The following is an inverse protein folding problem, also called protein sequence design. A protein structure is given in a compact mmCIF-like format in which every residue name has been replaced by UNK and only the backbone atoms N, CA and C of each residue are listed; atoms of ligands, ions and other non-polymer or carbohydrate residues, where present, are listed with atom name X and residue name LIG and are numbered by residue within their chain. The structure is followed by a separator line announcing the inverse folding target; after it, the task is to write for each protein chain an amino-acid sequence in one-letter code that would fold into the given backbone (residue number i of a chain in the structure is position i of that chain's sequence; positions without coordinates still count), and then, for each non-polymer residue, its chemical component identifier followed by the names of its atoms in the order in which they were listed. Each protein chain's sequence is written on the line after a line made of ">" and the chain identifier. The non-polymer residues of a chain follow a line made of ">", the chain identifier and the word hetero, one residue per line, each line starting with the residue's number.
data_IF_411733505420
#
_entry.id   IF_411733505420
#
_cell.length_a   1.000
_cell.length_b   1.000
_cell.length_c   1.000
_cell.angle_alpha   90.00
_cell.angle_beta   90.00
_cell.angle_gamma   90.00
#
_symmetry.space_group_name_H-M   'P 1'
#
loop_
_entity.id
_entity.type
_entity.pdbx_description
1 polymer ?
#
# COMPACT_ATOMS: atom_id res chain seq x y z
N UNK A 1 -1.69 -0.71 -6.05
CA UNK A 1 -2.17 0.23 -5.61
C UNK A 1 -3.14 1.39 -5.93
N UNK A 2 -4.26 1.35 -4.85
CA UNK A 2 -5.60 1.80 -5.31
C UNK A 2 -6.07 2.70 -4.01
N UNK A 3 -5.93 4.03 -4.44
CA UNK A 3 -6.31 5.26 -3.12
C UNK A 3 -8.04 5.43 -3.59
N UNK A 4 -8.42 5.89 -2.99
CA UNK A 4 -9.99 6.06 -2.95
C UNK A 4 -9.92 6.97 -1.89
N UNK A 5 -11.66 7.68 -1.45
CA UNK A 5 -12.57 8.27 -0.53
C UNK A 5 -13.48 7.54 -0.11
N UNK A 6 -13.80 7.65 1.35
CA UNK A 6 -14.89 6.67 1.63
C UNK A 6 -16.22 7.46 2.19
N UNK A 7 -17.16 7.29 2.39
CA UNK A 7 -18.32 8.09 2.43
C UNK A 7 -18.27 9.17 3.88
N UNK A 8 -17.36 8.59 5.13
CA UNK A 8 -16.81 9.28 5.85
C UNK A 8 -16.19 10.56 5.59
N UNK A 9 -15.56 10.87 4.36
CA UNK A 9 -14.96 12.06 4.09
C UNK A 9 -12.98 11.66 4.17
N UNK A 10 -12.70 10.30 4.64
CA UNK A 10 -11.40 10.16 4.88
C UNK A 10 -10.74 9.54 3.86
N UNK A 11 -9.59 9.74 3.40
CA UNK A 11 -9.20 9.09 1.81
C UNK A 11 -8.06 7.58 3.14
N UNK A 12 -7.94 6.40 1.58
CA UNK A 12 -7.58 5.68 1.93
C UNK A 12 -6.82 4.67 0.98
N UNK A 13 -5.97 3.72 1.35
CA UNK A 13 -5.15 3.22 -0.16
C UNK A 13 -5.82 1.59 0.43
N UNK A 14 -5.20 0.82 -0.37
CA UNK A 14 -5.27 -0.56 -0.59
C UNK A 14 -4.45 -0.91 -1.32
N UNK A 15 -3.69 -2.02 -0.94
CA UNK A 15 -2.72 -3.05 -2.06
C UNK A 15 -3.29 -3.88 -2.19
N UNK A 16 -3.52 -4.82 -4.00
CA UNK A 16 -4.13 -6.02 -4.16
C UNK A 16 -2.85 -6.82 -4.91
N UNK A 17 -3.76 -8.05 -5.05
CA UNK A 17 -3.09 -8.99 -6.09
C UNK A 17 -3.54 -8.70 -7.47
N UNK A 18 -3.18 -9.09 -8.31
CA UNK A 18 -3.54 -8.94 -9.90
C UNK A 18 -4.81 -9.99 -9.98
N UNK A 19 -4.75 -10.70 -8.70
CA UNK A 19 -6.15 -11.71 -9.26
C UNK A 19 -7.19 -10.76 -8.45
N UNK A 20 -6.90 -9.56 -7.61
CA UNK A 20 -8.24 -8.94 -6.90
C UNK A 20 -8.31 -8.88 -5.66
N UNK A 21 -7.68 -9.91 -5.08
CA UNK A 21 -7.58 -9.98 -3.79
C UNK A 21 -6.60 -8.36 -3.01
N UNK A 22 -7.19 -8.64 -1.82
CA UNK A 22 -6.66 -7.21 -1.33
C UNK A 22 -5.35 -7.82 -0.27
N UNK A 23 -4.36 -7.31 -0.24
CA UNK A 23 -3.66 -7.71 0.74
C UNK A 23 -3.50 -6.90 1.88
N UNK A 24 -3.82 -5.67 1.78
CA UNK A 24 -3.58 -4.62 2.64
C UNK A 24 -4.45 -3.60 2.74
N UNK A 25 -4.92 -2.98 3.52
CA UNK A 25 -5.96 -2.11 3.81
C UNK A 25 -5.46 -0.95 4.70
N UNK A 26 -5.46 0.60 4.66
CA UNK A 26 -5.29 1.57 5.23
C UNK A 26 -6.65 1.65 6.40
N UNK A 27 -5.97 2.41 7.42
CA UNK A 27 -6.87 3.33 8.23
C UNK A 27 -7.29 4.60 7.52
N UNK A 28 -8.29 5.46 7.61
CA UNK A 28 -8.45 6.43 6.84
C UNK A 28 -7.50 7.83 7.25
N UNK A 29 -7.26 8.46 6.22
CA UNK A 29 -6.63 9.61 6.47
C UNK A 29 -7.32 10.75 6.53
N UNK A 30 -6.77 11.85 6.69
CA UNK A 30 -7.63 13.23 6.77
C UNK A 30 -7.53 13.82 5.60
N UNK A 31 -6.16 13.74 4.62
CA UNK A 31 -5.60 14.29 3.92
C UNK A 31 -5.26 13.31 2.65
N UNK A 32 -5.67 13.84 1.60
CA UNK A 32 -4.62 12.86 0.31
C UNK A 32 -3.61 13.06 0.41
N UNK A 33 -2.78 13.81 0.56
CA UNK A 33 -1.60 13.87 0.66
C UNK A 33 -0.53 13.09 1.39
N UNK A 34 -1.22 12.46 2.49
CA UNK A 34 -0.68 11.34 3.33
C UNK A 34 -1.05 10.02 2.45
N UNK A 35 -1.71 9.54 1.96
CA UNK A 35 -2.16 8.58 1.00
C UNK A 35 -0.29 8.47 -0.03
N UNK A 36 -0.64 9.83 -0.50
CA UNK A 36 0.37 9.82 -1.66
C UNK A 36 1.79 9.66 -0.90
N UNK A 37 1.94 9.86 0.08
CA UNK A 37 3.30 10.00 0.30
C UNK A 37 3.77 8.47 0.93
N UNK A 38 2.80 7.88 1.25
CA UNK A 38 2.89 6.37 1.11
C UNK A 38 2.95 5.34 0.10
N UNK A 39 2.29 5.85 -1.11
CA UNK A 39 2.90 5.34 -2.56
C UNK A 39 4.30 6.03 -2.49
N UNK A 40 4.57 7.47 -2.85
CA UNK A 40 5.44 7.41 -3.04
C UNK A 40 7.00 6.87 -2.21
N UNK A 41 6.99 6.38 -0.92
CA UNK A 41 7.38 5.45 -0.33
C UNK A 41 7.62 3.91 -0.24
N UNK A 42 6.66 3.59 -1.36
CA UNK A 42 6.93 2.21 -2.34
C UNK A 42 7.66 2.23 -3.09
N UNK A 43 7.61 3.57 -3.84
CA UNK A 43 7.88 3.77 -5.52
C UNK A 43 9.84 3.78 -4.96
N UNK A 44 9.98 4.61 -3.62
CA UNK A 44 11.37 4.56 -3.26
C UNK A 44 12.34 3.75 -2.85
N UNK A 45 11.29 2.83 -2.10
CA UNK A 45 11.99 2.35 -0.83
C UNK A 45 11.72 0.27 -0.90
N UNK A 46 10.72 0.29 -1.88
CA UNK A 46 10.45 -1.30 -2.34
C UNK A 46 9.46 -1.94 -1.06
N UNK A 47 10.46 -2.81 -0.35
CA UNK A 47 10.09 -3.53 0.26
C UNK A 47 10.31 -3.09 1.53
N UNK A 48 11.30 -1.92 1.58
CA UNK A 48 11.56 -1.15 3.32
C UNK A 48 10.26 -0.27 3.35
N UNK A 49 9.61 0.11 2.62
CA UNK A 49 8.39 0.88 2.86
C UNK A 49 7.32 -0.19 4.22
N UNK A 50 7.54 -1.50 3.91
CA UNK A 50 6.64 -2.46 4.25
C UNK A 50 6.17 -1.61 5.94
N UNK A 51 7.40 -1.63 6.79
CA UNK A 51 7.09 -1.09 8.73
C UNK A 51 6.84 -0.15 8.66
N UNK A 52 6.29 0.80 7.55
CA UNK A 52 5.46 2.08 7.78
C UNK A 52 4.21 1.62 7.19
N UNK A 53 3.61 0.52 6.46
CA UNK A 53 2.64 0.63 6.32
C UNK A 53 1.72 -0.87 6.66
N UNK A 54 2.73 -1.06 7.45
CA UNK A 54 2.02 -1.73 8.85
C UNK A 54 1.78 -1.17 9.90
N UNK A 55 1.82 -0.24 10.39
CA UNK A 55 1.15 1.11 11.48
C UNK A 55 0.43 1.41 10.82
N UNK A 56 -0.11 1.81 9.63
CA UNK A 56 -1.05 2.42 9.43
C UNK A 56 -2.32 1.64 8.78
N UNK A 57 -1.46 0.21 8.85
CA UNK A 57 -2.85 -0.86 8.26
C UNK A 57 -3.89 -1.14 9.06
N UNK A 58 -5.54 -1.03 8.39
CA UNK A 58 -6.25 -1.75 9.35
C UNK A 58 -6.55 -3.62 9.61
N UNK A 59 -5.73 -4.07 8.43
CA UNK A 59 -5.62 -5.83 8.47
C UNK A 59 -4.75 -6.33 9.66
N UNK A 60 -5.85 -6.81 10.55
CA UNK A 60 -5.56 -7.56 11.17
C UNK A 60 -4.46 -8.77 11.18
N UNK A 61 -4.58 -9.30 10.21
CA UNK A 61 -3.67 -10.50 10.15
C UNK A 61 -2.96 -10.50 8.71
N UNK A 62 -1.80 -10.65 8.89
CA UNK A 62 -1.10 -10.40 7.26
C UNK A 62 0.11 -12.10 7.17
N UNK A 63 -1.17 -13.16 7.10
CA UNK A 63 -0.87 -14.38 6.68
C UNK A 63 -0.35 -14.58 5.41
N UNK A 64 -0.23 -14.10 4.75
CA UNK A 64 0.45 -13.74 3.36
C UNK A 64 0.99 -12.42 3.34
N UNK A 65 1.98 -12.43 3.95
CA UNK A 65 3.44 -11.24 4.20
C UNK A 65 4.11 -11.52 3.20
N UNK A 66 4.58 -12.48 2.64
CA UNK A 66 5.63 -12.78 1.54
C UNK A 66 4.97 -11.99 0.38
N UNK A 67 3.44 -12.35 0.36
CA UNK A 67 3.10 -11.98 -0.99
C UNK A 67 2.88 -10.25 -0.92
N UNK A 68 2.88 -9.44 0.52
CA UNK A 68 2.89 -8.16 0.13
C UNK A 68 3.95 -7.68 -0.35
N UNK A 69 5.10 -8.53 0.34
CA UNK A 69 6.61 -8.10 0.28
C UNK A 69 7.09 -7.59 -1.09
N UNK A 70 6.48 -9.10 -1.87
CA UNK A 70 6.29 -9.54 -3.46
C UNK A 70 5.43 -7.91 -4.16
N UNK A 71 4.68 -7.27 -3.96
CA UNK A 71 3.83 -6.81 -4.48
C UNK A 71 3.95 -4.95 -4.20
N UNK A 72 4.95 -5.05 -3.29
CA UNK A 72 5.53 -3.76 -2.64
C UNK A 72 7.42 -3.72 -4.03
N UNK A 73 7.85 -4.91 -4.06
CA UNK A 73 8.95 -4.99 -4.93
C UNK A 73 8.23 -4.87 -6.11
N UNK A 74 7.16 -4.92 -6.38
CA UNK A 74 6.98 -5.22 -8.17
C UNK A 74 6.68 -4.12 -8.13
N UNK A 75 6.24 -2.79 -7.15
CA UNK A 75 5.65 -1.51 -7.42
C UNK A 75 7.00 -0.65 -7.64
N UNK A 76 8.33 -1.03 -7.33
CA UNK A 76 9.09 -0.55 -7.12
C UNK A 76 9.71 -0.70 -8.34
N UNK A 77 10.30 -2.02 -8.46
CA UNK A 77 10.55 -2.43 -9.71
C UNK A 77 10.09 -1.28 -11.18
N UNK A 78 8.71 -1.51 -10.60
CA UNK A 78 8.32 -0.80 -12.26
C UNK A 78 8.32 0.63 -12.06
N UNK A 79 8.52 1.45 -10.82
CA UNK A 79 8.62 2.90 -10.79
C UNK A 79 10.38 3.63 -11.35
N UNK A 80 10.71 2.13 -11.22
CA UNK A 80 12.30 2.83 -11.68
C UNK A 80 13.05 1.82 -12.80
N UNK A 81 11.49 1.27 -13.38
CA UNK A 81 11.80 0.70 -14.74
C UNK A 81 12.84 -0.28 -15.28
N UNK A 82 12.70 -1.30 -13.93
CA UNK A 82 13.46 -2.81 -13.89
C UNK A 82 12.34 -3.55 -13.76
N UNK A 83 12.63 -4.46 -14.86
CA UNK A 83 11.13 -5.53 -15.55
C UNK A 83 11.74 -6.71 -14.75
#
# INVERSE_FOLDING_TARGET
>A
FKQYREKDGKFYFKLSQANGDTLLQSKGFDNPREVGSYLAKIKTEGKSAWQSLKEVSETSSFAEESRVLEALDALYRDAIGID
#
